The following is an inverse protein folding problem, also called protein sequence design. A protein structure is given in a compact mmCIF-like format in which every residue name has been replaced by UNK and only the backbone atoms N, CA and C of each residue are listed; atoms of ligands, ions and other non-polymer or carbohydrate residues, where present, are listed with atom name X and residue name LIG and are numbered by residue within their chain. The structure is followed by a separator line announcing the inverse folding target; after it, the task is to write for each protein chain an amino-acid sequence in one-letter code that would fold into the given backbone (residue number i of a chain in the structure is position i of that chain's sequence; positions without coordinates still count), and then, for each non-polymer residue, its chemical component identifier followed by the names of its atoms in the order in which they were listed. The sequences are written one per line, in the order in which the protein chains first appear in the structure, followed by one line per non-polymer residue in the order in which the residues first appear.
data_IF_852022410860
#
_entry.id   IF_852022410860
#
_cell.length_a   1.000
_cell.length_b   1.000
_cell.length_c   1.000
_cell.angle_alpha   90.00
_cell.angle_beta   90.00
_cell.angle_gamma   90.00
#
_symmetry.space_group_name_H-M   'P 1'
#
loop_
_entity.id
_entity.type
_entity.pdbx_description
1 polymer ?
#
# COMPACT_ATOMS: atom_id res chain seq x y z
N UNK A 1 -10.13 0.20 0.23
CA UNK A 1 -8.79 -0.19 0.44
C UNK A 1 -8.27 1.37 0.92
N UNK A 2 -7.59 1.78 1.53
CA UNK A 2 -6.98 3.32 1.50
C UNK A 2 -6.13 4.11 0.21
N UNK A 3 -6.83 4.10 -0.38
CA UNK A 3 -6.49 5.06 -1.68
C UNK A 3 -5.11 6.44 -1.11
N UNK A 4 -5.43 7.24 -0.26
CA UNK A 4 -4.69 8.07 0.07
C UNK A 4 -3.50 7.44 0.62
N UNK A 5 -3.63 6.85 1.52
CA UNK A 5 -2.25 6.06 2.17
C UNK A 5 -1.76 5.45 1.34
N UNK A 6 -2.54 4.12 0.68
CA UNK A 6 -1.48 3.08 -0.11
C UNK A 6 -1.37 3.68 -1.43
N UNK A 7 -2.16 4.55 -2.29
CA UNK A 7 -1.21 5.10 -3.51
C UNK A 7 -0.37 6.41 -3.01
N UNK A 8 -0.44 6.83 -2.54
CA UNK A 8 0.70 7.95 -1.96
C UNK A 8 1.87 7.75 -1.58
N UNK A 9 1.48 6.51 -0.93
CA UNK A 9 2.53 5.77 0.03
C UNK A 9 3.54 4.76 -1.56
N UNK A 10 2.93 4.23 -1.84
CA UNK A 10 3.46 3.71 -3.32
C UNK A 10 4.53 4.79 -4.32
N UNK A 11 3.54 5.64 -4.64
CA UNK A 11 4.07 6.69 -5.73
C UNK A 11 5.15 7.62 -4.79
N UNK A 12 5.27 8.00 -3.57
CA UNK A 12 5.98 8.48 -2.56
C UNK A 12 7.44 7.95 -2.96
N UNK A 13 7.44 6.14 -2.54
CA UNK A 13 8.80 5.51 -2.78
C UNK A 13 9.17 5.53 -3.90
N UNK A 14 8.81 5.24 -4.82
CA UNK A 14 9.56 5.53 -5.90
C UNK A 14 9.76 6.52 -6.07
N UNK A 15 9.19 8.00 -6.01
CA UNK A 15 9.75 9.32 -6.40
C UNK A 15 11.12 9.57 -5.36
N UNK A 16 11.34 8.89 -4.42
CA UNK A 16 12.53 8.93 -3.08
C UNK A 16 13.42 7.96 -3.82
N UNK A 17 13.38 6.47 -4.04
CA UNK A 17 14.04 5.71 -4.82
C UNK A 17 14.94 6.61 -5.45
N UNK A 18 14.19 7.58 -6.52
CA UNK A 18 14.29 7.85 -7.92
C UNK A 18 15.59 9.14 -7.53
N UNK A 19 15.50 9.72 -6.59
CA UNK A 19 15.94 10.92 -5.72
C UNK A 19 17.13 10.96 -5.44
N UNK A 20 17.39 9.36 -4.81
CA UNK A 20 18.37 8.86 -3.97
C UNK A 20 19.52 8.35 -4.88
N UNK A 21 19.15 8.31 -6.40
CA UNK A 21 19.99 8.03 -7.32
C UNK A 21 19.71 6.51 -8.08
N UNK A 22 18.89 5.88 -6.82
CA UNK A 22 18.26 3.92 -7.37
C UNK A 22 17.95 4.41 -9.30
N UNK A 23 17.97 3.12 -9.44
CA UNK A 23 17.75 2.38 -10.63
C UNK A 23 16.48 1.97 -10.67
N UNK A 24 15.67 1.48 -11.97
CA UNK A 24 14.50 0.79 -12.16
C UNK A 24 14.36 -0.34 -11.03
N UNK A 25 15.07 -1.27 -10.77
CA UNK A 25 15.37 -2.18 -10.57
C UNK A 25 15.07 -2.07 -8.66
N UNK A 26 15.60 -1.04 -8.50
CA UNK A 26 15.57 -0.75 -6.74
C UNK A 26 14.44 0.36 -7.02
N UNK A 27 13.66 0.94 -7.82
CA UNK A 27 11.85 1.49 -7.95
C UNK A 27 11.14 0.08 -7.78
N UNK A 28 11.19 -0.83 -8.52
CA UNK A 28 10.38 -2.07 -8.63
C UNK A 28 10.31 -2.65 -7.27
N UNK A 29 11.56 -2.51 -6.43
CA UNK A 29 11.71 -3.27 -5.17
C UNK A 29 11.15 -2.79 -4.31
N UNK A 30 10.82 -0.87 -3.83
CA UNK A 30 10.47 -0.13 -3.42
C UNK A 30 8.98 -0.68 -3.62
N UNK A 31 8.39 -0.52 -4.91
CA UNK A 31 6.78 -0.68 -5.01
C UNK A 31 6.43 -2.30 -4.64
N UNK A 32 7.08 -3.37 -4.50
CA UNK A 32 7.18 -4.29 -4.01
C UNK A 32 6.82 -4.31 -2.67
N UNK A 33 7.56 -3.93 -1.52
CA UNK A 33 7.94 -3.09 0.00
C UNK A 33 6.55 -2.43 0.43
N UNK A 34 6.17 -1.66 -0.58
CA UNK A 34 4.54 -1.49 -0.09
C UNK A 34 3.43 -1.52 -0.53
N UNK A 35 3.63 -2.70 -2.18
CA UNK A 35 2.45 -3.07 -2.12
C UNK A 35 2.53 -4.83 -1.25
N UNK A 36 3.61 -4.70 -1.20
CA UNK A 36 3.21 -6.28 -0.04
C UNK A 36 2.96 -5.71 1.56
N UNK A 37 3.27 -4.68 1.73
CA UNK A 37 3.02 -4.32 3.19
C UNK A 37 1.58 -3.58 3.79
N UNK A 38 1.36 -2.42 2.77
CA UNK A 38 0.19 -1.45 3.25
C UNK A 38 -0.80 -1.86 2.20
N UNK A 39 -0.77 -2.76 1.23
CA UNK A 39 -2.64 -2.70 0.65
C UNK A 39 -3.43 -3.36 1.11
N UNK A 40 -3.68 -3.74 2.53
CA UNK A 40 -4.78 -4.30 3.44
C UNK A 40 -5.19 -2.75 4.32
N UNK A 41 -4.17 -1.37 4.14
CA UNK A 41 -5.26 -0.27 4.92
C UNK A 41 -6.17 -0.11 4.71
N UNK A 42 -7.01 -0.41 5.23
CA UNK A 42 -8.69 -0.20 5.21
C UNK A 42 -9.33 1.56 5.05
N UNK A 43 -9.74 1.62 4.33
CA UNK A 43 -10.91 3.28 3.94
C UNK A 43 -12.24 2.93 4.71
N UNK A 44 -12.13 3.30 6.25
CA UNK A 44 -13.38 3.32 6.83
C UNK A 44 -14.12 4.85 7.41
N UNK A 45 -13.41 5.99 7.01
CA UNK A 45 -13.80 7.29 7.04
C UNK A 45 -13.59 7.94 8.20
N UNK A 46 -11.87 7.24 8.91
CA UNK A 46 -12.33 7.34 10.54
C UNK A 46 -11.27 8.33 10.94
N UNK A 47 -11.82 10.00 10.40
CA UNK A 47 -11.26 11.42 10.30
C UNK A 47 -9.55 11.07 11.00
N UNK A 48 -9.63 11.18 12.15
CA UNK A 48 -8.03 10.76 12.83
C UNK A 48 -7.42 9.90 12.36
N UNK A 49 -8.12 8.58 12.18
CA UNK A 49 -7.38 7.54 11.75
C UNK A 49 -7.02 8.18 10.59
N UNK A 50 -7.58 8.49 9.35
CA UNK A 50 -7.01 9.05 8.10
C UNK A 50 -5.86 9.55 8.55
N UNK A 51 -5.27 10.42 9.60
CA UNK A 51 -4.02 10.93 9.91
C UNK A 51 -3.01 9.72 10.47
N UNK A 52 -3.18 9.44 10.96
CA UNK A 52 -2.32 8.24 11.36
C UNK A 52 -2.03 7.00 10.47
N UNK A 53 -3.00 6.81 9.38
CA UNK A 53 -3.02 5.75 8.15
C UNK A 53 -2.10 6.37 7.11
N UNK A 54 -2.12 8.05 7.11
CA UNK A 54 -0.95 8.88 6.22
C UNK A 54 0.56 8.72 6.96
N UNK A 55 -0.02 8.74 8.35
CA UNK A 55 1.80 9.02 9.05
C UNK A 55 1.98 7.68 8.75
N UNK A 56 1.68 6.62 9.08
CA UNK A 56 2.07 5.22 8.65
C UNK A 56 2.65 4.87 6.85
N UNK A 57 1.98 5.76 6.33
CA UNK A 57 2.14 5.14 4.89
C UNK A 57 3.29 5.92 4.37
N UNK A 58 3.68 7.33 4.82
CA UNK A 58 4.62 8.44 4.82
C UNK A 58 6.27 7.78 5.11
N UNK A 59 5.90 6.81 6.66
CA UNK A 59 7.12 6.76 7.03
C UNK A 59 7.57 5.24 6.17
N UNK A 60 6.33 4.66 6.21
CA UNK A 60 6.82 3.16 5.58
C UNK A 60 7.87 3.37 4.12
N UNK A 61 7.17 4.80 3.20
CA UNK A 61 7.87 5.08 2.10
C UNK A 61 9.43 5.42 1.87
N UNK A 62 9.38 5.94 3.32
CA UNK A 62 11.19 6.02 3.12
C UNK A 62 11.51 5.03 3.65
N UNK A 63 11.10 4.70 4.64
CA UNK A 63 11.83 3.08 5.15
C UNK A 63 11.89 1.76 3.88
N UNK A 64 11.22 1.56 3.22
CA UNK A 64 10.65 0.99 1.97
C UNK A 64 11.91 1.46 0.96
N UNK A 65 12.22 2.49 0.68
CA UNK A 65 13.49 2.88 -0.62
C UNK A 65 14.58 2.44 -0.12
N UNK A 66 14.79 2.93 1.76
CA UNK A 66 16.06 2.49 1.98
C UNK A 66 15.98 1.00 1.70
N UNK A 67 15.58 -0.09 2.36
CA UNK A 67 15.34 -0.85 2.19
C UNK A 67 15.52 -1.40 0.52
N UNK A 68 15.36 -1.07 0.06
CA UNK A 68 15.24 -1.47 -1.26
C UNK A 68 16.63 -1.06 -1.99
N UNK A 69 17.20 0.05 -1.78
CA UNK A 69 18.51 0.78 -2.23
C UNK A 69 19.45 -0.49 -1.54
N UNK A 70 18.98 -0.82 -0.27
CA UNK A 70 20.17 -1.96 0.23
C UNK A 70 19.92 -3.18 -0.07
N UNK A 71 18.82 -3.28 -1.55
CA UNK A 71 18.33 -4.83 -1.48
C UNK A 71 17.74 -5.44 -0.63
N UNK A 72 17.14 -4.90 0.54
CA UNK A 72 16.15 -5.92 1.22
C UNK A 72 14.90 -5.62 0.59
N UNK A 73 14.37 -6.81 -0.65
CA UNK A 73 13.02 -6.66 -1.07
C UNK A 73 12.34 -7.83 -0.95
N UNK A 74 10.67 -7.22 -0.95
CA UNK A 74 10.26 -9.16 -1.15
C UNK A 74 10.24 -9.21 -2.21
N UNK A 75 10.34 -10.76 -2.49
CA UNK A 75 10.60 -11.77 -3.52
C UNK A 75 9.47 -11.02 -4.56
N UNK A 76 9.58 -11.02 -6.20
CA UNK A 76 8.55 -10.81 -6.60
C UNK A 76 7.76 -12.17 -6.98
N UNK A 77 7.53 -13.08 -6.16
CA UNK A 77 6.89 -14.25 -6.39
C UNK A 77 6.07 -14.42 -5.26
N UNK A 78 6.15 -13.36 -4.29
CA UNK A 78 5.90 -13.52 -2.86
C UNK A 78 4.22 -12.65 -3.30
N UNK A 79 3.05 -13.29 -2.46
CA UNK A 79 1.98 -12.34 -2.07
C UNK A 79 1.45 -12.04 -3.51
N UNK A 80 0.86 -10.65 -3.68
CA UNK A 80 -0.09 -10.12 -4.25
C UNK A 80 1.21 -9.47 -5.66
N UNK A 81 2.24 -9.42 -5.24
CA UNK A 81 3.72 -8.24 -5.98
C UNK A 81 3.60 -9.45 -7.42
N UNK A 82 4.32 -8.62 -7.99
CA UNK A 82 4.76 -9.56 -9.79
C UNK A 82 5.36 -8.54 -10.38
N UNK A 83 6.60 -9.31 -11.05
CA UNK A 83 7.84 -8.53 -11.36
C UNK A 83 7.41 -7.73 -12.37
N UNK A 84 6.35 -7.85 -13.29
CA UNK A 84 5.77 -6.90 -14.18
C UNK A 84 5.03 -5.86 -13.63
N UNK A 85 5.23 -4.51 -13.40
CA UNK A 85 4.52 -3.31 -13.08
C UNK A 85 3.36 -3.25 -13.41
N UNK A 86 2.83 -3.45 -14.73
CA UNK A 86 1.34 -3.39 -14.89
C UNK A 86 0.56 -4.21 -14.20
N UNK A 87 0.90 -6.30 -14.11
CA UNK A 87 0.25 -6.79 -13.19
C UNK A 87 0.28 -6.78 -11.70
N UNK A 88 1.91 -6.06 -11.52
CA UNK A 88 1.88 -5.95 -10.14
C UNK A 88 0.38 -4.50 -9.67
N UNK A 89 0.23 -4.19 -10.21
CA UNK A 89 -0.95 -2.80 -10.06
C UNK A 89 -2.69 -2.95 -10.65
N UNK A 90 -2.48 -4.03 -11.47
CA UNK A 90 -3.68 -5.33 -12.11
C UNK A 90 -3.73 -6.41 -10.49
N UNK A 91 -3.03 -6.87 -9.89
CA UNK A 91 -3.07 -7.34 -9.26
C UNK A 91 -3.93 -6.64 -7.71
N UNK A 92 -3.27 -5.63 -7.05
CA UNK A 92 -3.65 -4.76 -6.23
C UNK A 92 -4.98 -3.94 -7.02
N UNK A 93 -5.40 -3.61 -7.87
CA UNK A 93 -6.73 -3.41 -8.62
C UNK A 93 -7.65 -4.67 -8.29
N UNK A 94 -7.27 -5.49 -8.74
CA UNK A 94 -8.36 -6.90 -8.01
C UNK A 94 -8.79 -6.33 -6.77
N UNK A 95 -7.54 -6.68 -5.71
CA UNK A 95 -7.74 -7.17 -4.53
C UNK A 95 -8.85 -5.65 -3.68
N UNK A 96 -8.41 -4.86 -4.62
CA UNK A 96 -9.15 -3.75 -4.28
C UNK A 96 -11.16 -3.79 -4.65
N UNK A 97 -10.96 -4.32 -5.80
CA UNK A 97 -12.18 -4.61 -7.11
C UNK A 97 -11.91 -5.44 -7.86
N UNK A 98 -12.85 -6.93 -7.52
CA UNK A 98 -13.77 -6.98 -6.01
C UNK A 98 -13.33 -7.08 -4.59
N UNK A 99 -12.18 -7.10 -4.19
CA UNK A 99 -12.07 -7.70 -3.33
C UNK A 99 -12.09 -7.00 -2.00
N UNK A 100 -12.13 -5.50 -2.67
CA UNK A 100 -12.76 -5.03 -1.05
C UNK A 100 -14.24 -5.19 -0.87
N UNK A 101 -15.46 -5.25 -1.84
CA UNK A 101 -16.86 -5.11 -1.93
C UNK A 101 -16.87 -5.80 -0.45
N UNK A 102 -16.70 -7.10 -0.28
CA UNK A 102 -17.22 -7.40 0.53
C UNK A 102 -16.41 -7.17 2.52
N UNK A 103 -15.46 -6.48 1.89
CA UNK A 103 -14.74 -5.49 3.13
C UNK A 103 -15.21 -4.84 3.54
N UNK A 104 -16.12 -3.51 2.26
CA UNK A 104 -16.80 -2.67 2.98
C UNK A 104 -18.05 -3.26 3.06
N UNK A 105 -18.65 -4.20 3.29
CA UNK A 105 -19.98 -4.17 4.06
C UNK A 105 -19.24 -4.58 5.53
N UNK A 106 -18.54 -5.64 5.68
CA UNK A 106 -18.09 -6.07 6.98
C UNK A 106 -17.56 -4.62 7.70
N UNK A 107 -17.05 -3.55 7.15
CA UNK A 107 -16.88 -2.37 7.69
C UNK A 107 -18.04 -1.61 8.33
N UNK A 108 -19.21 -1.47 7.15
CA UNK A 108 -20.45 -0.95 7.50
C UNK A 108 -20.61 -1.65 8.56
N UNK A 109 -21.18 -3.02 9.19
CA UNK A 109 -21.57 -3.82 9.83
C UNK A 109 -21.71 -3.28 11.05
N UNK A 110 -19.62 -3.38 11.56
CA UNK A 110 -19.14 -3.11 12.57
C UNK A 110 -19.86 -1.47 12.97
N UNK A 111 -19.81 -0.92 11.72
CA UNK A 111 -19.90 0.64 12.20
C UNK A 111 -21.40 0.99 12.53
N UNK A 112 -22.13 -0.12 12.13
CA UNK A 112 -24.26 0.38 12.69
C UNK A 112 -23.74 0.05 13.95
N UNK A 113 -23.54 -1.24 14.34
CA UNK A 113 -23.42 -2.08 15.42
C UNK A 113 -23.22 -0.80 16.77
N UNK A 114 -21.58 -0.05 16.69
CA UNK A 114 -21.08 0.98 17.46
C UNK A 114 -22.45 2.13 17.46
N UNK A 115 -23.08 2.11 16.57
CA UNK A 115 -24.27 3.20 16.45
C UNK A 115 -25.32 2.94 17.33
N UNK A 116 -25.42 1.77 17.60
CA UNK A 116 -26.60 0.79 18.59
C UNK A 116 -26.31 1.56 20.37
N UNK A 117 -26.98 2.42 20.67
CA UNK A 117 -27.28 2.77 21.65
C UNK A 117 -26.38 1.73 23.07
#
# INVERSE_FOLDING_TARGET
MCGCGVAAGIGASAGVVYLLGGNQDKIMGALYNMVGSISGVICDGAKEGCSYKLALASGWAVQSTLLALHGSIIHNTDGIVHPDFRQLFKNLGHLCDPGMIATDQAILDVMIEKTTP
#
